data_IF_451085152072
#
_entry.id   IF_451085152072
#
_cell.length_a   1.000
_cell.length_b   1.000
_cell.length_c   1.000
_cell.angle_alpha   90.00
_cell.angle_beta   90.00
_cell.angle_gamma   90.00
#
_symmetry.space_group_name_H-M   'P 1'
#
loop_
_entity.id
_entity.type
_entity.pdbx_description
1 polymer ?
#
# COMPACT_ATOMS: atom_id res chain seq x y z
N UNK A 1 8.35 12.09 -11.28
CA UNK A 1 7.41 12.86 -11.88
C UNK A 1 5.57 12.78 -11.49
N UNK A 2 5.26 13.86 -11.17
CA UNK A 2 4.07 14.25 -10.59
C UNK A 2 3.01 12.84 -11.29
N UNK A 3 2.77 12.12 -12.47
CA UNK A 3 1.80 11.14 -12.85
C UNK A 3 2.46 10.03 -12.25
N UNK A 4 3.97 9.73 -11.57
CA UNK A 4 4.07 8.84 -11.22
C UNK A 4 3.48 8.21 -9.41
N UNK A 5 3.74 9.63 -8.77
CA UNK A 5 2.54 9.93 -7.79
C UNK A 5 1.73 9.74 -7.93
N UNK A 6 0.96 10.33 -8.69
CA UNK A 6 -0.57 10.02 -8.96
C UNK A 6 -1.11 8.43 -9.69
N UNK A 7 -0.02 7.41 -10.44
CA UNK A 7 -0.01 6.44 -10.17
C UNK A 7 -0.32 5.49 -9.58
N UNK A 8 0.40 5.78 -8.19
CA UNK A 8 0.83 5.17 -7.05
C UNK A 8 -0.33 5.41 -6.00
N UNK A 9 -1.06 6.81 -6.03
CA UNK A 9 -2.13 6.95 -5.04
C UNK A 9 -3.62 6.26 -5.93
N UNK A 10 -3.58 6.27 -7.09
CA UNK A 10 -5.13 5.40 -7.77
C UNK A 10 -4.44 4.25 -7.29
N UNK A 11 -3.54 3.59 -7.34
CA UNK A 11 -3.35 1.63 -7.13
C UNK A 11 -3.14 1.59 -5.55
N UNK A 12 -2.99 2.67 -4.75
CA UNK A 12 -3.83 2.61 -2.94
C UNK A 12 -5.06 2.51 -2.92
N UNK A 13 -5.50 3.74 -3.74
CA UNK A 13 -7.22 3.78 -3.84
C UNK A 13 -7.52 2.27 -4.23
N UNK A 14 -7.18 1.62 -5.30
CA UNK A 14 -7.79 0.57 -5.37
C UNK A 14 -7.71 -0.77 -4.29
N UNK A 15 -6.38 -0.70 -4.23
CA UNK A 15 -5.96 -1.75 -2.59
C UNK A 15 -6.91 -1.65 -1.72
N UNK A 16 -7.26 -0.45 -1.17
CA UNK A 16 -8.31 -0.16 0.23
C UNK A 16 -9.60 -0.52 -0.51
N UNK A 17 -10.03 -0.52 -1.72
CA UNK A 17 -11.37 -0.81 -1.69
C UNK A 17 -11.43 -2.09 -2.09
N UNK A 18 -10.37 -2.88 -2.27
CA UNK A 18 -10.55 -4.26 -2.12
C UNK A 18 -10.25 -4.58 -0.46
N UNK A 19 -9.34 -3.86 0.27
CA UNK A 19 -10.23 -4.61 1.69
C UNK A 19 -11.23 -4.22 1.91
N UNK A 20 -11.85 -3.02 1.74
CA UNK A 20 -13.19 -2.18 1.83
C UNK A 20 -14.67 -3.74 1.36
N UNK A 21 -14.43 -4.33 0.36
CA UNK A 21 -15.28 -5.48 -0.03
C UNK A 21 -14.89 -6.77 0.59
N UNK A 22 -13.43 -6.80 1.15
CA UNK A 22 -13.21 -8.13 1.45
C UNK A 22 -13.53 -8.11 3.03
N UNK A 23 -13.49 -7.08 4.20
CA UNK A 23 -14.02 -6.80 4.76
C UNK A 23 -15.84 -6.74 5.01
N UNK A 24 -16.25 -6.21 4.12
CA UNK A 24 -17.84 -6.21 3.40
C UNK A 24 -18.20 -7.50 3.53
N UNK A 25 -17.45 -8.03 3.07
CA UNK A 25 -18.37 -9.85 2.96
C UNK A 25 -18.27 -10.72 4.07
N UNK A 26 -17.00 -10.86 4.61
CA UNK A 26 -16.64 -11.07 6.28
C UNK A 26 -18.06 -10.48 6.91
N UNK A 27 -18.34 -9.60 7.06
CA UNK A 27 -19.07 -8.87 7.62
C UNK A 27 -20.81 -9.22 7.41
N UNK A 28 -21.29 -9.44 5.93
CA UNK A 28 -22.09 -10.43 5.47
C UNK A 28 -22.16 -11.44 5.90
N UNK A 29 -21.06 -12.31 5.77
CA UNK A 29 -21.48 -13.80 6.29
C UNK A 29 -20.97 -14.07 7.62
N UNK A 30 -20.79 -13.24 8.79
CA UNK A 30 -20.45 -13.11 10.03
C UNK A 30 -22.43 -12.87 10.52
N UNK A 31 -22.95 -12.42 9.54
CA UNK A 31 -24.70 -11.31 9.82
C UNK A 31 -25.32 -13.18 9.81
N UNK A 32 -25.29 -13.48 8.71
CA UNK A 32 -26.18 -14.46 8.10
C UNK A 32 -25.43 -15.96 8.39
N UNK A 33 -24.33 -16.24 9.20
CA UNK A 33 -23.98 -17.83 9.35
C UNK A 33 -23.47 -18.02 10.59
N UNK A 34 -23.04 -16.69 11.58
CA UNK A 34 -22.36 -16.56 12.73
C UNK A 34 -20.69 -16.94 12.42
N UNK A 35 -20.45 -16.98 10.82
CA UNK A 35 -19.24 -17.17 10.88
C UNK A 35 -18.32 -16.53 9.77
N UNK A 36 -17.08 -16.13 9.93
CA UNK A 36 -16.69 -15.45 8.71
C UNK A 36 -16.17 -16.20 7.52
N UNK A 37 -16.30 -15.57 6.17
CA UNK A 37 -16.69 -16.60 4.98
C UNK A 37 -15.40 -17.11 4.94
N UNK A 38 -15.47 -18.27 4.07
CA UNK A 38 -14.25 -18.99 3.97
C UNK A 38 -13.42 -18.13 2.45
N UNK A 39 -12.66 -17.57 3.49
CA UNK A 39 -11.64 -16.56 2.84
C UNK A 39 -10.61 -17.99 1.69
N UNK A 40 -11.18 -17.56 0.14
CA UNK A 40 -9.86 -18.45 -1.04
C UNK A 40 -9.10 -17.40 -0.61
N UNK A 41 -7.83 -17.44 0.00
CA UNK A 41 -6.51 -16.83 0.14
C UNK A 41 -6.22 -15.38 -1.52
N UNK A 42 -6.27 -14.54 -1.67
CA UNK A 42 -6.77 -13.99 -2.61
C UNK A 42 -4.88 -14.11 -3.17
N UNK A 43 -4.71 -15.05 -3.56
CA UNK A 43 -3.34 -15.45 -4.08
C UNK A 43 -3.09 -14.42 -5.37
N UNK A 44 -4.07 -13.85 -5.79
CA UNK A 44 -3.71 -12.46 -7.03
C UNK A 44 -3.26 -11.10 -6.49
N UNK A 45 -3.16 -11.17 -5.01
CA UNK A 45 -2.92 -9.80 -4.55
C UNK A 45 -1.70 -9.51 -4.17
N UNK A 46 -1.60 -11.02 -3.61
CA UNK A 46 0.22 -11.21 -3.61
C UNK A 46 1.31 -11.47 -4.57
N UNK A 47 0.66 -12.12 -5.84
CA UNK A 47 1.08 -12.11 -6.98
C UNK A 47 1.42 -10.94 -7.72
N UNK A 48 0.30 -9.79 -7.76
CA UNK A 48 0.39 -8.72 -8.21
C UNK A 48 1.17 -7.29 -7.54
N UNK A 49 1.44 -7.42 -6.01
CA UNK A 49 2.65 -6.60 -5.50
C UNK A 49 3.84 -7.46 -6.27
N UNK A 50 4.45 -8.52 -6.41
CA UNK A 50 5.12 -9.00 -7.04
C UNK A 50 5.22 -8.42 -8.56
N UNK A 51 4.56 -8.79 -9.25
CA UNK A 51 4.65 -8.51 -10.90
C UNK A 51 4.68 -6.92 -11.33
N UNK A 52 4.20 -6.18 -10.68
CA UNK A 52 4.19 -4.70 -10.63
C UNK A 52 5.70 -4.29 -10.20
N UNK A 53 6.57 -5.02 -10.00
CA UNK A 53 8.53 -4.80 -9.90
C UNK A 53 8.80 -4.78 -11.13
N UNK A 54 7.94 -5.51 -12.39
CA UNK A 54 8.69 -5.33 -13.54
C UNK A 54 8.27 -4.59 -14.65
N UNK A 55 7.40 -3.53 -14.98
CA UNK A 55 7.17 -2.56 -15.43
C UNK A 55 8.20 -1.41 -15.73
N UNK A 56 9.03 -2.02 -15.96
CA UNK A 56 10.05 -0.76 -16.59
C UNK A 56 9.53 0.04 -17.40
N UNK A 57 8.46 1.36 -17.40
CA UNK A 57 8.18 2.50 -18.41
C UNK A 57 8.97 3.71 -18.29
N UNK A 58 9.88 3.43 -19.30
CA UNK A 58 10.55 5.01 -20.16
C UNK A 58 9.32 5.51 -20.61
N UNK A 59 9.62 6.67 -20.21
CA UNK A 59 8.84 7.25 -20.64
C UNK A 59 8.77 9.42 -20.12
N UNK A 60 9.00 9.57 -20.92
CA UNK A 60 9.45 11.27 -21.08
C UNK A 60 9.75 12.42 -20.32
N UNK A 61 11.25 12.17 -19.38
CA UNK A 61 11.60 13.71 -17.91
C UNK A 61 10.29 14.66 -18.65
N UNK A 62 9.34 15.00 -18.23
CA UNK A 62 9.08 16.74 -17.77
C UNK A 62 9.69 17.10 -16.23
N UNK A 63 10.32 18.22 -16.27
CA UNK A 63 11.04 18.25 -15.03
C UNK A 63 9.92 19.22 -14.49
N UNK A 64 9.43 18.24 -13.25
CA UNK A 64 8.43 19.54 -11.88
C UNK A 64 9.05 20.25 -11.43
N UNK A 65 8.77 21.41 -11.45
CA UNK A 65 9.34 22.16 -10.50
C UNK A 65 9.71 22.13 -8.28
N UNK A 66 10.30 22.13 -7.90
CA UNK A 66 11.10 22.23 -6.74
C UNK A 66 9.90 22.16 -6.03
N UNK A 67 8.79 23.13 -5.65
CA UNK A 67 7.60 22.80 -5.13
C UNK A 67 6.76 21.55 -5.63
N UNK A 68 6.81 21.28 -6.76
CA UNK A 68 6.03 20.32 -6.54
C UNK A 68 6.92 18.71 -6.23
N UNK A 69 7.57 19.03 -6.28
CA UNK A 69 8.99 17.86 -5.72
C UNK A 69 8.52 17.71 -3.77
N UNK A 70 8.36 19.28 -3.38
CA UNK A 70 8.29 19.13 -1.91
C UNK A 70 6.80 18.78 -1.64
N UNK A 71 5.68 18.80 -2.37
CA UNK A 71 4.43 17.83 -2.47
C UNK A 71 4.34 16.87 -2.53
N UNK A 72 4.98 16.25 -3.50
CA UNK A 72 5.28 14.46 -3.65
C UNK A 72 5.81 13.90 -2.57
N UNK A 73 6.81 14.33 -1.56
CA UNK A 73 7.81 13.69 -0.58
C UNK A 73 6.60 13.80 0.27
N UNK A 74 5.80 14.50 0.67
CA UNK A 74 4.88 14.86 1.26
C UNK A 74 3.07 14.18 1.88
N UNK A 75 2.82 13.68 0.37
CA UNK A 75 1.96 12.78 0.33
C UNK A 75 2.58 11.49 0.16
N UNK A 76 3.81 11.04 -0.07
CA UNK A 76 4.54 10.01 0.07
C UNK A 76 4.50 9.24 1.69
N UNK A 77 5.18 10.37 2.52
CA UNK A 77 5.51 10.55 3.89
C UNK A 77 4.22 10.82 4.70
N UNK A 78 2.47 10.86 4.20
CA UNK A 78 1.45 10.92 4.31
C UNK A 78 1.15 9.21 4.27
N UNK A 79 1.20 8.75 3.26
CA UNK A 79 0.80 7.52 3.06
C UNK A 79 1.21 6.46 3.99
N UNK A 80 2.91 6.39 3.72
CA UNK A 80 3.28 5.53 4.53
C UNK A 80 3.03 5.49 6.13
N UNK A 81 1.93 7.03 6.83
CA UNK A 81 2.20 7.04 8.03
C UNK A 81 0.80 6.35 7.83
N UNK A 82 -0.15 6.60 7.05
CA UNK A 82 -1.41 5.70 7.09
C UNK A 82 -1.25 4.37 7.32
N UNK A 83 -0.67 3.87 6.19
CA UNK A 83 0.23 2.14 6.41
C UNK A 83 0.37 1.57 7.33
N UNK A 84 1.09 2.45 8.21
CA UNK A 84 1.77 2.42 9.55
C UNK A 84 0.49 2.25 10.58
N UNK A 85 -0.07 3.10 10.45
CA UNK A 85 -1.05 2.84 11.56
C UNK A 85 -1.76 1.90 11.21
N UNK A 86 -2.39 1.43 9.75
CA UNK A 86 -3.55 0.14 9.85
C UNK A 86 -2.90 -1.02 10.17
N UNK A 87 -1.87 -1.04 9.79
CA UNK A 87 -0.73 -2.46 9.64
C UNK A 87 -0.89 -2.62 11.41
N UNK A 88 -0.70 -1.67 11.89
CA UNK A 88 -0.43 -1.43 13.61
C UNK A 88 -2.20 -1.97 14.23
N UNK A 89 -2.87 -1.67 13.78
CA UNK A 89 -4.34 -1.20 14.03
C UNK A 89 -4.77 -3.06 13.87
N UNK A 90 -4.42 -3.43 13.02
CA UNK A 90 -4.87 -4.93 12.39
C UNK A 90 -3.94 -6.19 13.32
N UNK A 91 -2.75 -5.62 13.18
CA UNK A 91 -1.87 -6.43 14.54
C UNK A 91 -2.53 -6.58 15.89
N UNK A 92 -2.81 -5.17 16.12
CA UNK A 92 -3.16 -4.78 17.42
C UNK A 92 -4.85 -5.62 17.56
N UNK A 93 -5.68 -5.30 16.96
CA UNK A 93 -6.86 -6.17 16.98
C UNK A 93 -6.42 -7.93 17.00
N UNK A 94 -6.05 -8.42 15.76
CA UNK A 94 -5.61 -10.17 15.62
C UNK A 94 -5.02 -10.29 16.97
N UNK A 95 -4.19 -9.84 17.84
CA UNK A 95 -3.75 -10.33 18.89
C UNK A 95 -5.02 -10.59 20.58
N UNK A 96 -5.97 -9.42 19.79
CA UNK A 96 -7.13 -9.91 21.07
C UNK A 96 -8.32 -10.56 20.49
N UNK A 97 -8.37 -10.92 19.52
CA UNK A 97 -9.27 -11.83 18.89
C UNK A 97 -9.51 -13.44 19.53
N UNK A 98 -10.40 -13.46 19.61
CA UNK A 98 -10.43 -14.94 20.43
C UNK A 98 -10.57 -15.98 19.20
N UNK A 99 -11.66 -15.53 17.99
CA UNK A 99 -12.14 -16.13 17.40
C UNK A 99 -10.85 -16.46 16.37
N UNK A 100 -10.29 -17.96 15.74
CA UNK A 100 -9.17 -17.91 15.22
C UNK A 100 -9.42 -17.66 13.82
N UNK A 101 -10.46 -17.66 13.16
CA UNK A 101 -10.50 -17.67 11.15
C UNK A 101 -10.29 -15.75 11.48
N UNK A 102 -11.24 -15.25 12.40
CA UNK A 102 -11.10 -13.68 12.43
C UNK A 102 -10.03 -13.38 12.81
N UNK A 103 -8.69 -13.91 13.36
CA UNK A 103 -7.43 -13.75 13.75
C UNK A 103 -6.44 -13.63 12.27
N UNK A 104 -7.17 -14.77 11.42
CA UNK A 104 -6.25 -15.04 10.54
C UNK A 104 -6.82 -13.70 8.88
N UNK A 105 -7.63 -13.46 9.14
CA UNK A 105 -8.39 -12.34 8.78
C UNK A 105 -7.81 -10.74 8.76
N UNK A 106 -7.30 -10.53 10.10
CA UNK A 106 -7.05 -9.49 10.76
C UNK A 106 -5.03 -9.71 10.73
N UNK A 107 -4.72 -10.47 10.74
CA UNK A 107 -3.20 -11.02 10.42
C UNK A 107 -2.98 -10.56 9.15
N UNK A 108 -3.64 -11.20 8.20
CA UNK A 108 -3.47 -11.19 6.41
C UNK A 108 -3.93 -9.58 6.26
N UNK A 109 -4.94 -8.89 6.44
CA UNK A 109 -4.95 -7.68 6.58
C UNK A 109 -3.67 -6.64 7.17
N UNK A 110 -3.19 -7.35 8.05
CA UNK A 110 -2.00 -6.24 8.67
C UNK A 110 -0.48 -6.85 7.31
N UNK A 111 -0.67 -8.08 7.17
CA UNK A 111 0.24 -8.26 6.13
C UNK A 111 0.75 -7.53 4.72
N UNK A 112 -0.88 -7.11 4.22
CA UNK A 112 -1.08 -6.67 3.44
C UNK A 112 -0.80 -5.45 3.02
N UNK A 113 -0.77 -4.17 4.34
CA UNK A 113 -0.50 -2.94 4.59
C UNK A 113 0.99 -3.23 4.70
N UNK A 114 1.85 -4.16 5.41
CA UNK A 114 3.10 -4.12 5.15
C UNK A 114 3.64 -4.21 4.03
N UNK A 115 3.07 -5.09 3.18
CA UNK A 115 3.55 -4.72 1.67
C UNK A 115 3.25 -3.52 1.24
N UNK A 116 2.11 -2.92 1.59
CA UNK A 116 1.82 -1.41 1.03
C UNK A 116 3.57 -0.42 1.56
N UNK A 117 3.46 -0.48 2.86
CA UNK A 117 4.70 0.43 2.85
C UNK A 117 5.61 0.03 2.40
N UNK A 118 6.39 -0.87 2.40
CA UNK A 118 7.62 -1.19 1.22
C UNK A 118 7.20 -1.21 0.06
N UNK A 119 6.00 -1.04 -0.94
CA UNK A 119 6.17 -0.42 -1.98
C UNK A 119 6.29 0.88 -2.15
N UNK A 120 5.47 2.45 -1.18
CA UNK A 120 5.77 3.06 -0.80
C UNK A 120 6.98 3.99 -0.64
N UNK A 121 7.64 3.21 0.53
CA UNK A 121 9.03 3.22 1.08
C UNK A 121 10.22 3.36 -0.36
N UNK A 122 9.70 2.17 -0.91
CA UNK A 122 10.31 1.77 -2.37
C UNK A 122 10.84 3.83 -3.77
N UNK A 123 8.97 3.62 -3.73
CA UNK A 123 9.13 4.81 -4.80
C UNK A 123 8.96 6.25 -3.60
N UNK A 124 9.67 6.38 -2.66
CA UNK A 124 10.28 7.24 -1.68
C UNK A 124 11.38 7.55 -1.97
N UNK A 125 12.03 6.58 -1.82
CA UNK A 125 13.64 6.34 -2.41
C UNK A 125 14.23 6.67 -3.56
N UNK A 126 12.99 6.13 -4.30
CA UNK A 126 13.43 6.72 -5.91
C UNK A 126 13.41 7.88 -6.19
N UNK A 127 12.06 8.86 -5.64
CA UNK A 127 11.69 9.90 -5.61
C UNK A 127 12.98 11.18 -5.04
N UNK A 128 13.40 10.25 -4.00
CA UNK A 128 14.91 10.88 -3.08
C UNK A 128 16.12 10.75 -4.04
N UNK A 129 16.21 9.89 -5.22
CA UNK A 129 17.52 9.46 -5.82
C UNK A 129 17.31 10.74 -6.74
N UNK A 130 16.17 10.74 -7.47
CA UNK A 130 16.14 11.38 -8.71
C UNK A 130 16.25 13.24 -8.14
N UNK A 131 15.52 13.46 -7.25
CA UNK A 131 16.16 14.75 -6.62
C UNK A 131 17.14 15.45 -6.38
N UNK A 132 17.99 14.38 -5.60
CA UNK A 132 19.37 14.18 -5.11
C UNK A 132 20.19 14.44 -6.62
N UNK A 133 19.88 13.88 -7.76
CA UNK A 133 20.90 13.71 -8.88
C UNK A 133 20.16 15.05 -9.79
N UNK A 134 19.24 15.72 -9.60
CA UNK A 134 18.66 16.60 -10.13
C UNK A 134 19.34 17.73 -9.52
N UNK A 135 19.74 18.08 -8.30
CA UNK A 135 20.21 19.00 -7.35
C UNK A 135 21.63 18.93 -7.29
N UNK A 136 22.62 17.98 -8.22
CA UNK A 136 23.98 18.06 -8.75
C UNK A 136 24.86 17.06 -7.09
N UNK A 137 23.66 16.82 -6.10
CA UNK A 137 24.07 16.10 -4.91
C UNK A 137 24.79 14.26 -5.16
N UNK A 138 25.16 13.84 -6.47
CA UNK A 138 25.02 12.62 -6.48
C UNK A 138 26.65 11.84 -5.66
N UNK A 139 26.29 11.04 -4.84
CA UNK A 139 27.52 10.42 -4.36
C UNK A 139 28.17 9.45 -5.40
N UNK A 140 29.43 9.75 -5.06
CA UNK A 140 30.32 9.33 -6.11
C UNK A 140 30.44 7.89 -5.58
#
# INVERSE_FOLDING_TARGET
>A
SRADTRSLLANLAEWEKGHYDFLKQHKVSLGETGKWADAALPVEEMEKAGGIILEKRVGTAVEPPLGEMSSDFSVLRMALAIETDFRNFYNNAARTMDDPEGRRVLEMLSEWESGHQEYIDEQYRVLQREFMSEMGFEPF
#
